data_IF_351735676851
#
_entry.id   IF_351735676851
#
_cell.length_a   1.000
_cell.length_b   1.000
_cell.length_c   1.000
_cell.angle_alpha   90.00
_cell.angle_beta   90.00
_cell.angle_gamma   90.00
#
_symmetry.space_group_name_H-M   'P 1'
#
loop_
_entity.id
_entity.type
_entity.pdbx_description
1 polymer ?
#
# COMPACT_ATOMS: atom_id res chain seq x y z
N UNK A 1 11.86 16.35 -8.23
CA UNK A 1 12.26 17.08 -8.95
C UNK A 1 11.81 18.64 -8.69
N UNK A 2 10.30 19.07 -8.87
CA UNK A 2 9.62 20.16 -8.53
C UNK A 2 10.07 20.55 -7.15
N UNK A 3 9.92 20.39 -6.42
CA UNK A 3 9.99 20.73 -4.35
C UNK A 3 11.66 21.16 -4.52
N UNK A 4 12.81 20.26 -4.86
CA UNK A 4 13.63 20.92 -4.51
C UNK A 4 14.01 22.01 -5.38
N UNK A 5 13.72 21.89 -6.51
CA UNK A 5 13.85 23.48 -7.53
C UNK A 5 13.52 24.62 -7.12
N UNK A 6 12.07 24.48 -6.32
CA UNK A 6 11.20 25.72 -5.32
C UNK A 6 11.53 26.20 -4.07
N UNK A 7 12.10 25.09 -3.44
CA UNK A 7 12.68 25.54 -2.29
C UNK A 7 14.81 26.30 -2.34
N UNK A 8 15.19 25.52 -3.17
CA UNK A 8 16.20 26.72 -3.71
C UNK A 8 15.81 27.98 -4.92
N UNK A 9 14.87 28.27 -4.96
CA UNK A 9 14.55 29.45 -5.47
C UNK A 9 13.76 30.38 -4.34
N UNK A 10 13.17 29.90 -3.30
CA UNK A 10 12.69 30.56 -1.59
C UNK A 10 13.88 30.91 -1.11
N UNK A 11 14.76 29.88 -0.83
CA UNK A 11 16.26 30.20 -0.01
C UNK A 11 16.97 31.29 -1.17
N UNK A 12 17.35 31.59 -2.16
CA UNK A 12 18.17 32.65 -2.61
C UNK A 12 17.43 33.74 -3.32
N UNK A 13 16.32 33.94 -2.81
CA UNK A 13 14.96 35.37 -3.17
C UNK A 13 14.85 35.64 -1.82
N UNK A 14 14.86 34.97 -0.75
CA UNK A 14 14.73 35.28 0.45
C UNK A 14 16.36 35.34 1.39
N UNK A 15 17.50 35.41 1.28
CA UNK A 15 18.56 34.78 1.55
C UNK A 15 18.74 36.56 1.57
N UNK A 16 19.28 36.99 0.40
CA UNK A 16 20.12 38.16 0.20
C UNK A 16 18.94 39.36 0.44
N UNK A 17 17.54 39.73 0.41
CA UNK A 17 16.56 40.67 0.48
C UNK A 17 16.71 40.90 1.88
N UNK A 18 16.71 39.58 2.56
CA UNK A 18 16.50 39.82 4.60
C UNK A 18 17.69 40.18 4.96
N UNK A 19 18.44 39.25 4.57
CA UNK A 19 19.75 40.26 5.14
C UNK A 19 20.12 41.64 4.81
N UNK A 20 19.85 41.96 3.92
CA UNK A 20 20.17 43.59 3.94
C UNK A 20 19.26 44.61 4.50
N UNK A 21 17.64 43.95 4.33
CA UNK A 21 16.74 44.76 4.97
C UNK A 21 17.05 44.69 6.24
N UNK A 22 17.36 43.80 7.16
CA UNK A 22 17.54 43.44 8.37
C UNK A 22 18.79 44.34 8.72
N UNK A 23 19.89 44.53 8.30
CA UNK A 23 21.18 45.29 8.33
C UNK A 23 20.77 46.80 8.28
N UNK A 24 19.62 46.87 7.31
CA UNK A 24 19.24 48.79 7.40
C UNK A 24 18.32 49.03 8.08
N UNK A 25 17.57 48.41 8.58
CA UNK A 25 16.50 48.81 9.71
C UNK A 25 16.93 48.89 11.19
N UNK A 26 18.13 47.68 11.08
CA UNK A 26 18.87 47.88 12.69
C UNK A 26 19.74 49.04 12.85
N UNK A 27 19.82 49.94 11.56
CA UNK A 27 20.90 51.22 11.94
C UNK A 27 19.47 52.57 11.86
N UNK A 28 17.95 52.06 11.48
CA UNK A 28 17.04 53.34 11.35
C UNK A 28 16.27 53.62 12.38
N UNK A 29 16.23 52.41 12.73
CA UNK A 29 15.06 52.03 14.17
C UNK A 29 15.81 51.38 15.27
N UNK A 30 15.44 52.38 16.35
CA UNK A 30 16.36 52.15 17.89
C UNK A 30 15.38 51.01 18.33
N UNK A 31 13.76 50.91 18.20
CA UNK A 31 12.99 49.86 18.52
C UNK A 31 13.39 48.75 18.15
N UNK A 32 14.07 48.60 16.40
CA UNK A 32 14.30 47.59 16.31
C UNK A 32 15.84 46.66 16.94
N UNK A 33 16.92 48.37 16.63
CA UNK A 33 17.92 47.70 17.62
C UNK A 33 17.90 46.89 19.25
N UNK A 34 17.28 47.90 19.65
CA UNK A 34 16.80 46.95 21.39
C UNK A 34 16.24 45.86 21.16
N UNK A 35 15.16 45.36 19.73
CA UNK A 35 14.33 44.18 19.99
C UNK A 35 16.29 42.89 19.84
N UNK A 36 17.11 43.31 18.53
CA UNK A 36 18.02 43.04 18.26
C UNK A 36 18.80 42.80 19.08
N UNK A 37 19.45 43.64 19.89
CA UNK A 37 20.35 43.44 21.19
C UNK A 37 19.46 42.24 22.18
N UNK A 38 18.24 42.67 22.67
CA UNK A 38 17.34 41.81 23.46
C UNK A 38 17.41 40.26 23.49
N UNK A 39 16.92 40.00 21.70
CA UNK A 39 17.50 38.83 21.51
C UNK A 39 18.66 37.97 21.56
N UNK A 40 19.56 38.78 20.99
CA UNK A 40 21.21 38.49 21.14
C UNK A 40 21.63 37.80 22.12
N UNK A 41 21.28 38.59 23.46
CA UNK A 41 21.57 38.87 25.05
C UNK A 41 20.45 37.45 25.53
N UNK A 42 19.68 37.46 24.94
CA UNK A 42 18.71 36.52 25.48
C UNK A 42 18.84 34.90 24.66
N UNK A 43 19.77 34.56 23.62
CA UNK A 43 20.14 33.63 22.98
C UNK A 43 21.62 33.41 23.80
N UNK A 44 22.46 34.39 24.08
CA UNK A 44 23.68 33.93 24.60
C UNK A 44 23.54 33.26 26.18
N UNK A 45 22.42 34.10 26.84
CA UNK A 45 22.03 33.75 28.19
C UNK A 45 21.46 31.93 28.31
N UNK A 46 20.90 31.99 27.14
CA UNK A 46 20.37 30.59 26.94
C UNK A 46 21.44 29.54 26.78
N UNK A 47 22.45 30.07 25.70
CA UNK A 47 23.23 29.03 25.50
C UNK A 47 24.13 29.01 27.02
N UNK A 48 24.63 30.53 27.58
CA UNK A 48 25.25 29.98 28.63
C UNK A 48 24.76 29.05 29.54
N UNK A 49 23.51 29.06 30.05
CA UNK A 49 22.65 28.27 30.63
C UNK A 49 22.79 27.23 30.55
N UNK A 50 22.59 26.38 29.19
CA UNK A 50 22.74 25.19 29.06
C UNK A 50 24.01 24.47 28.55
N UNK A 51 25.28 25.51 28.85
CA UNK A 51 26.44 24.66 29.19
C UNK A 51 26.64 24.52 30.28
N UNK A 52 26.29 25.61 31.24
CA UNK A 52 26.07 25.58 32.79
C UNK A 52 25.40 24.21 33.58
N UNK A 53 24.18 24.09 32.97
CA UNK A 53 23.35 23.07 33.44
C UNK A 53 23.99 21.84 32.74
N UNK A 54 24.49 21.84 31.31
CA UNK A 54 25.04 20.54 30.84
C UNK A 54 26.41 19.96 31.06
N UNK A 55 27.27 21.31 31.60
CA UNK A 55 28.84 20.61 31.81
C UNK A 55 29.07 21.18 32.98
N UNK A 56 28.15 21.51 33.77
CA UNK A 56 28.90 22.09 34.87
C UNK A 56 29.79 23.46 35.42
N UNK A 57 29.77 23.60 33.86
CA UNK A 57 30.88 24.69 34.31
C UNK A 57 30.76 26.43 34.73
N UNK A 58 30.93 26.99 35.95
CA UNK A 58 30.67 28.41 36.25
C UNK A 58 30.63 29.47 35.47
N UNK A 59 29.32 29.79 35.89
CA UNK A 59 29.21 30.73 34.72
C UNK A 59 30.03 32.12 34.76
N UNK A 60 31.03 31.92 33.68
CA UNK A 60 31.70 33.15 33.68
C UNK A 60 31.38 34.20 33.15
N UNK A 61 31.27 35.55 34.29
CA UNK A 61 30.81 36.89 33.76
C UNK A 61 31.29 37.40 32.56
N UNK A 62 30.51 37.56 31.47
CA UNK A 62 30.80 37.94 30.31
C UNK A 62 30.61 39.28 30.11
N UNK A 63 31.23 40.15 29.46
CA UNK A 63 31.14 41.65 29.51
C UNK A 63 29.62 41.63 28.76
N UNK A 64 28.64 42.50 28.55
CA UNK A 64 27.65 43.00 27.20
C UNK A 64 28.78 43.09 25.95
N UNK A 65 28.78 42.31 24.99
CA UNK A 65 29.29 42.57 23.90
C UNK A 65 28.62 44.35 23.54
N UNK A 66 29.93 44.91 22.85
CA UNK A 66 29.36 46.44 22.44
C UNK A 66 28.61 46.46 21.47
N UNK A 67 27.37 47.30 21.69
CA UNK A 67 25.99 47.26 21.18
C UNK A 67 26.37 47.19 19.58
N UNK A 68 27.18 47.92 18.76
CA UNK A 68 27.54 47.42 17.49
C UNK A 68 27.23 46.39 17.12
N UNK A 69 28.10 45.22 17.82
CA UNK A 69 28.43 43.83 17.82
C UNK A 69 27.28 43.20 17.56
N UNK A 70 26.27 43.51 19.06
CA UNK A 70 24.82 42.76 19.50
C UNK A 70 23.93 42.51 18.21
N UNK A 71 23.91 44.08 17.74
CA UNK A 71 23.04 44.63 17.19
C UNK A 71 23.22 43.63 15.82
N UNK A 72 24.51 43.63 15.14
CA UNK A 72 24.98 43.29 14.52
C UNK A 72 24.79 41.52 14.15
N UNK A 73 24.80 40.98 15.05
CA UNK A 73 24.78 39.71 15.66
C UNK A 73 23.11 39.46 16.05
N UNK A 74 22.57 40.12 16.46
CA UNK A 74 21.14 39.94 16.37
C UNK A 74 20.40 39.94 15.05
N UNK A 75 20.93 41.01 14.27
CA UNK A 75 19.78 41.14 13.03
C UNK A 75 20.36 39.48 12.26
N UNK A 76 21.43 39.01 12.72
CA UNK A 76 22.00 37.75 11.73
C UNK A 76 20.97 36.63 12.17
N UNK A 77 20.99 36.20 13.50
CA UNK A 77 20.26 35.34 13.97
C UNK A 77 18.58 35.40 13.64
N UNK A 78 18.40 36.91 13.67
CA UNK A 78 16.97 37.07 13.09
C UNK A 78 16.58 36.66 11.66
N UNK A 79 17.35 37.25 10.89
CA UNK A 79 17.40 37.15 9.43
C UNK A 79 17.38 35.10 9.44
N UNK A 80 18.66 34.45 10.11
CA UNK A 80 18.31 33.01 10.00
C UNK A 80 17.55 32.53 10.56
N UNK A 81 16.48 33.05 11.50
CA UNK A 81 15.67 32.18 12.33
C UNK A 81 14.45 32.61 11.11
N UNK A 82 14.38 33.54 10.77
CA UNK A 82 13.28 33.99 9.95
C UNK A 82 13.19 32.87 8.73
N UNK A 83 14.17 33.10 8.15
CA UNK A 83 14.38 31.85 6.99
C UNK A 83 13.76 30.35 7.38
N UNK A 84 14.34 30.02 9.12
CA UNK A 84 13.95 28.71 9.50
C UNK A 84 13.00 28.38 9.74
N UNK A 85 11.86 29.58 10.42
CA UNK A 85 10.84 29.37 10.33
C UNK A 85 9.75 29.17 9.21
N UNK A 86 9.96 29.97 8.08
CA UNK A 86 9.62 29.72 6.98
C UNK A 86 9.33 28.45 6.21
N UNK A 87 10.90 27.63 6.38
CA UNK A 87 10.98 26.27 5.81
C UNK A 87 10.71 25.30 6.67
N UNK A 88 10.80 25.22 7.87
CA UNK A 88 10.14 24.65 8.95
C UNK A 88 8.12 24.78 9.01
N UNK A 89 8.06 26.17 8.64
CA UNK A 89 6.10 26.02 8.65
C UNK A 89 5.99 25.32 7.21
N UNK A 90 6.92 25.36 6.33
CA UNK A 90 6.51 24.39 4.78
C UNK A 90 6.51 23.10 5.56
N UNK A 91 7.64 22.42 5.85
CA UNK A 91 7.54 21.18 5.97
C UNK A 91 6.64 20.75 6.89
N UNK A 92 6.14 21.47 8.19
CA UNK A 92 5.15 20.85 9.53
C UNK A 92 3.27 21.16 8.22
N UNK A 93 3.90 22.10 7.56
CA UNK A 93 2.33 22.13 7.10
C UNK A 93 2.18 21.08 5.83
N UNK A 94 3.23 20.86 4.68
CA UNK A 94 2.95 19.81 4.04
C UNK A 94 3.00 18.54 4.67
N UNK A 95 3.36 18.13 6.04
CA UNK A 95 3.22 17.11 6.43
C UNK A 95 1.49 16.98 7.57
N UNK A 96 1.76 18.24 7.79
CA UNK A 96 -0.28 18.18 8.37
C UNK A 96 -1.16 17.89 6.97
N UNK A 97 -0.80 18.23 5.90
CA UNK A 97 -1.68 18.26 4.50
C UNK A 97 -1.45 16.78 4.49
N UNK A 98 -0.22 15.91 4.08
CA UNK A 98 -0.15 14.95 3.93
C UNK A 98 -0.71 13.37 5.17
N UNK A 99 -0.24 13.64 6.44
CA UNK A 99 -1.16 13.10 7.03
C UNK A 99 -3.23 12.48 6.73
N UNK A 100 -3.26 14.22 6.55
CA UNK A 100 -5.04 13.52 5.76
C UNK A 100 -4.74 12.95 4.90
N UNK A 101 -4.56 12.80 3.92
CA UNK A 101 -4.46 11.89 2.84
C UNK A 101 -3.56 10.50 2.92
N UNK A 102 -2.66 10.17 3.91
CA UNK A 102 -2.38 8.84 4.53
C UNK A 102 -3.41 8.33 5.36
N UNK A 103 -4.45 8.81 5.76
CA UNK A 103 -5.14 7.93 6.81
C UNK A 103 -6.24 7.50 5.59
N UNK A 104 -6.43 8.87 4.52
CA UNK A 104 -7.75 7.84 3.83
C UNK A 104 -6.86 6.30 3.27
N UNK A 105 -5.62 6.71 2.81
CA UNK A 105 -5.10 5.51 1.66
C UNK A 105 -5.21 4.32 2.58
N UNK A 106 -4.66 4.73 3.80
CA UNK A 106 -4.55 3.06 4.88
C UNK A 106 -5.74 2.60 5.20
N UNK A 107 -6.86 3.28 5.73
CA UNK A 107 -8.19 2.81 5.50
C UNK A 107 -8.92 2.00 4.34
N UNK A 108 -8.48 2.80 3.02
CA UNK A 108 -8.73 1.72 1.95
C UNK A 108 -8.05 0.87 1.87
N UNK A 109 -7.18 0.69 2.42
CA UNK A 109 -6.06 -0.40 1.80
C UNK A 109 -6.76 -1.78 3.00
N UNK A 110 -7.20 -1.16 4.43
CA UNK A 110 -7.38 -2.03 5.40
C UNK A 110 -8.77 -2.16 5.06
N UNK A 111 -9.85 -1.79 4.42
CA UNK A 111 -11.22 -2.28 3.55
C UNK A 111 -11.00 -3.45 2.23
N UNK A 112 -10.13 -3.33 1.65
CA UNK A 112 -8.87 -3.80 0.48
C UNK A 112 -8.75 -5.71 1.09
N UNK A 113 -8.02 -5.01 1.90
CA UNK A 113 -7.65 -6.72 2.74
C UNK A 113 -9.05 -7.15 3.58
N UNK A 114 -9.89 -6.31 4.11
CA UNK A 114 -10.94 -7.42 5.05
C UNK A 114 -11.66 -8.15 3.88
N UNK A 115 -11.91 -7.54 2.79
CA UNK A 115 -12.44 -8.20 1.25
C UNK A 115 -11.83 -9.28 1.19
N UNK A 116 -10.67 -9.41 0.86
CA UNK A 116 -9.70 -10.15 0.26
C UNK A 116 -9.36 -11.19 1.70
N UNK A 117 -9.50 -11.21 2.85
CA UNK A 117 -9.85 -12.25 3.61
C UNK A 117 -11.46 -12.78 3.50
N UNK A 118 -12.29 -12.15 3.51
CA UNK A 118 -13.50 -12.82 3.34
C UNK A 118 -13.75 -13.32 2.10
N UNK A 119 -12.79 -12.86 1.05
CA UNK A 119 -13.36 -13.87 -0.66
C UNK A 119 -12.11 -15.09 -0.33
N UNK A 120 -10.76 -15.18 0.65
CA UNK A 120 -10.23 -16.70 0.21
C UNK A 120 -10.85 -17.27 1.57
N UNK A 121 -11.66 -16.78 2.72
CA UNK A 121 -12.54 -17.32 3.77
C UNK A 121 -13.95 -18.47 2.73
N UNK A 122 -14.10 -17.06 1.83
CA UNK A 122 -15.66 -17.87 1.28
C UNK A 122 -14.81 -19.09 -0.08
N UNK A 123 -13.54 -18.76 -0.21
CA UNK A 123 -13.21 -19.35 -1.62
C UNK A 123 -12.64 -20.94 -0.88
N UNK A 124 -12.16 -21.28 0.31
CA UNK A 124 -11.86 -22.06 1.49
C UNK A 124 -13.22 -23.04 1.78
N UNK A 125 -13.70 -22.45 2.16
CA UNK A 125 -15.27 -22.93 2.56
C UNK A 125 -16.02 -23.52 1.48
N UNK A 126 -15.96 -23.18 0.28
CA UNK A 126 -16.04 -23.67 -1.28
C UNK A 126 -15.56 -25.19 -1.61
N UNK A 127 -14.11 -24.55 -1.11
CA UNK A 127 -12.97 -26.21 -1.64
C UNK A 127 -13.72 -26.96 -0.37
N UNK A 128 -13.88 -26.92 1.15
CA UNK A 128 -14.22 -27.94 1.93
C UNK A 128 -15.52 -28.50 1.96
N UNK A 129 -16.44 -27.61 1.31
CA UNK A 129 -17.83 -28.41 0.64
C UNK A 129 -17.61 -29.12 -0.29
N UNK A 130 -16.72 -29.16 -1.50
CA UNK A 130 -16.25 -29.75 -2.79
C UNK A 130 -15.66 -30.32 -1.98
N UNK A 131 -14.84 -31.18 -1.41
CA UNK A 131 -13.94 -32.29 -0.63
C UNK A 131 -14.77 -32.93 -0.34
N UNK A 132 -15.58 -32.64 0.88
CA UNK A 132 -16.88 -33.28 1.01
C UNK A 132 -18.14 -33.76 0.23
N UNK A 133 -18.14 -33.36 -0.58
CA UNK A 133 -19.10 -33.57 -1.83
C UNK A 133 -18.16 -34.96 -2.38
N UNK A 134 -17.03 -34.69 -2.64
CA UNK A 134 -16.24 -35.84 -3.53
C UNK A 134 -15.78 -37.04 -2.80
N UNK A 135 -15.69 -37.11 -1.13
CA UNK A 135 -15.71 -37.91 -0.08
C UNK A 135 -16.88 -38.93 -0.30
N UNK A 136 -18.19 -38.34 0.07
CA UNK A 136 -19.46 -38.90 -0.17
C UNK A 136 -19.46 -39.81 -1.20
N UNK A 137 -18.95 -38.79 -2.25
CA UNK A 137 -18.92 -39.69 -4.04
C UNK A 137 -18.55 -40.80 -4.10
N UNK A 138 -17.27 -40.61 -3.49
CA UNK A 138 -16.26 -42.05 -3.57
C UNK A 138 -16.55 -43.43 -2.53
N UNK A 139 -16.75 -42.75 -1.25
CA UNK A 139 -18.12 -43.35 -0.72
C UNK A 139 -19.11 -44.70 -1.34
N UNK A 140 -19.78 -43.72 -1.73
CA UNK A 140 -21.08 -44.44 -2.49
C UNK A 140 -20.53 -45.41 -3.65
N UNK A 141 -19.63 -45.18 -4.56
CA UNK A 141 -18.83 -46.07 -5.67
C UNK A 141 -18.10 -46.77 -5.08
N UNK A 142 -17.26 -46.59 -4.11
CA UNK A 142 -16.77 -47.43 -3.22
C UNK A 142 -17.48 -48.98 -2.75
N UNK A 143 -18.85 -48.41 -2.30
CA UNK A 143 -20.11 -49.39 -1.80
C UNK A 143 -20.59 -49.95 -2.66
N UNK A 144 -21.20 -49.53 -4.19
CA UNK A 144 -21.35 -50.28 -4.98
C UNK A 144 -20.35 -51.11 -5.75
N UNK A 145 -19.03 -50.71 -5.85
CA UNK A 145 -18.15 -51.97 -6.32
C UNK A 145 -17.97 -52.68 -5.54
N UNK A 146 -18.09 -52.62 -4.52
CA UNK A 146 -18.03 -53.63 -3.12
C UNK A 146 -19.64 -55.00 -3.32
N UNK A 147 -20.49 -54.41 -3.52
CA UNK A 147 -21.97 -55.01 -3.45
C UNK A 147 -21.96 -55.86 -4.61
N UNK A 148 -21.52 -55.37 -5.76
CA UNK A 148 -21.01 -55.79 -7.42
C UNK A 148 -19.91 -56.74 -7.21
N UNK A 149 -18.68 -56.92 -6.49
CA UNK A 149 -18.00 -58.10 -6.23
C UNK A 149 -18.48 -59.06 -5.47
N UNK A 150 -19.71 -58.53 -4.60
CA UNK A 150 -20.27 -59.47 -3.63
C UNK A 150 -21.53 -60.19 -4.64
N UNK A 151 -22.36 -60.29 -5.31
CA UNK A 151 -22.61 -60.50 -6.16
C UNK A 151 -22.08 -61.41 -7.43
N UNK A 152 -21.00 -60.86 -7.57
CA UNK A 152 -19.87 -62.10 -9.04
C UNK A 152 -19.76 -62.89 -8.24
N UNK A 153 -19.01 -62.64 -6.91
CA UNK A 153 -18.61 -63.86 -6.04
C UNK A 153 -19.59 -65.25 -5.94
N UNK A 154 -20.73 -64.56 -5.65
CA UNK A 154 -22.00 -65.33 -5.41
C UNK A 154 -22.18 -66.30 -6.60
N UNK A 155 -22.48 -65.64 -8.00
CA UNK A 155 -22.84 -65.95 -9.34
C UNK A 155 -21.86 -67.01 -9.74
N UNK A 156 -20.72 -66.70 -9.35
CA UNK A 156 -19.56 -68.06 -9.33
C UNK A 156 -19.43 -68.44 -8.55
N UNK A 157 -19.75 -68.67 -7.88
CA UNK A 157 -19.87 -69.58 -6.56
C UNK A 157 -21.13 -70.73 -7.20
N UNK A 158 -21.92 -70.45 -7.51
CA UNK A 158 -23.44 -70.88 -8.16
C UNK A 158 -23.18 -71.46 -9.53
N UNK A 159 -22.52 -70.55 -9.91
CA UNK A 159 -21.98 -71.41 -11.58
C UNK A 159 -21.00 -72.49 -11.75
N UNK A 160 -19.93 -72.53 -10.47
CA UNK A 160 -18.78 -73.10 -10.37
C UNK A 160 -19.51 -74.57 -10.10
N UNK A 161 -20.60 -74.68 -8.61
CA UNK A 161 -21.28 -75.78 -8.34
C UNK A 161 -22.61 -76.15 -9.45
N UNK A 162 -22.71 -75.16 -10.40
CA UNK A 162 -23.96 -75.71 -11.07
C UNK A 162 -23.72 -76.05 -12.53
N UNK A 163 -22.53 -76.63 -13.05
CA UNK A 163 -22.17 -76.89 -14.37
C UNK A 163 -21.93 -75.71 -15.31
N UNK A 164 -21.03 -74.53 -15.15
CA UNK A 164 -20.21 -73.99 -16.27
C UNK A 164 -18.92 -74.27 -17.11
N UNK A 165 -18.64 -75.13 -15.79
CA UNK A 165 -17.26 -76.44 -16.60
C UNK A 165 -17.31 -76.49 -17.83
N UNK A 166 -18.72 -77.26 -18.20
CA UNK A 166 -18.84 -77.94 -19.95
C UNK A 166 -19.30 -76.82 -20.79
N UNK A 167 -19.16 -75.68 -20.40
CA UNK A 167 -19.26 -74.67 -21.78
C UNK A 167 -18.17 -74.20 -22.34
N UNK A 168 -16.84 -74.94 -22.27
CA UNK A 168 -15.41 -74.08 -22.59
C UNK A 168 -16.13 -74.59 -24.40
N UNK A 169 -16.81 -75.46 -25.06
CA UNK A 169 -16.61 -75.62 -26.87
C UNK A 169 -17.59 -74.28 -27.12
N UNK A 170 -18.52 -73.85 -27.27
CA UNK A 170 -19.41 -72.90 -27.91
C UNK A 170 -18.78 -71.57 -27.81
N UNK A 171 -18.73 -70.66 -29.20
CA UNK A 171 -18.45 -69.43 -28.95
C UNK A 171 -19.94 -68.07 -29.22
N UNK A 172 -19.28 -67.89 -28.12
CA UNK A 172 -20.54 -66.69 -27.71
C UNK A 172 -20.26 -65.39 -27.74
N UNK A 173 -21.13 -64.89 -28.79
CA UNK A 173 -20.72 -63.36 -29.31
C UNK A 173 -20.74 -62.29 -27.96
N UNK A 174 -19.68 -61.80 -27.67
CA UNK A 174 -19.62 -61.19 -26.00
C UNK A 174 -20.51 -59.50 -27.14
N UNK A 175 -21.61 -58.99 -26.75
CA UNK A 175 -21.93 -57.46 -26.70
C UNK A 175 -20.68 -56.68 -27.12
N UNK A 176 -20.22 -55.75 -27.98
CA UNK A 176 -19.24 -54.99 -28.02
C UNK A 176 -20.16 -53.79 -27.53
N UNK A 177 -19.53 -53.67 -26.19
CA UNK A 177 -19.97 -51.50 -25.81
C UNK A 177 -18.86 -51.30 -26.42
N UNK A 178 -20.21 -50.27 -27.15
CA UNK A 178 -19.27 -49.00 -27.86
C UNK A 178 -18.95 -47.93 -26.81
N UNK A 179 -18.07 -47.79 -26.62
CA UNK A 179 -17.14 -46.73 -25.22
C UNK A 179 -17.53 -45.49 -26.27
N UNK A 180 -17.67 -45.07 -27.66
CA UNK A 180 -17.31 -43.81 -28.35
C UNK A 180 -19.05 -42.45 -28.05
N UNK A 181 -19.84 -43.54 -27.19
CA UNK A 181 -21.07 -42.71 -26.96
C UNK A 181 -21.24 -41.75 -25.87
N UNK A 182 -19.97 -41.47 -25.02
CA UNK A 182 -19.87 -40.97 -23.73
C UNK A 182 -18.84 -39.54 -24.32
N UNK A 183 -18.53 -39.12 -25.15
CA UNK A 183 -17.79 -37.72 -25.77
C UNK A 183 -18.44 -37.28 -26.19
N UNK A 184 -19.74 -36.29 -26.78
CA UNK A 184 -19.92 -35.03 -26.92
C UNK A 184 -19.42 -34.33 -26.21
N UNK A 185 -18.51 -33.82 -26.38
CA UNK A 185 -17.53 -32.36 -26.14
C UNK A 185 -18.01 -31.34 -27.22
N UNK A 186 -18.29 -30.81 -26.68
CA UNK A 186 -18.73 -28.93 -27.32
C UNK A 186 -18.21 -28.10 -28.43
N UNK A 187 -18.56 -26.83 -28.96
CA UNK A 187 -19.01 -26.08 -29.39
C UNK A 187 -18.73 -25.58 -30.54
N UNK A 188 -19.04 -24.77 -31.34
CA UNK A 188 -19.95 -23.02 -30.93
C UNK A 188 -20.62 -22.61 -32.60
N UNK A 189 -22.19 -21.78 -32.23
CA UNK A 189 -21.96 -21.00 -32.93
C UNK A 189 -23.29 -20.09 -32.78
N UNK A 190 -23.50 -19.09 -32.68
CA UNK A 190 -24.44 -17.33 -33.45
C UNK A 190 -25.64 -17.16 -33.00
N UNK A 191 -26.21 -16.88 -32.73
CA UNK A 191 -27.70 -15.89 -33.05
C UNK A 191 -27.64 -14.76 -31.82
N UNK A 192 -26.91 -13.33 -33.18
CA UNK A 192 -27.28 -12.06 -33.25
C UNK A 192 -28.58 -11.76 -32.21
N UNK A 193 -28.48 -10.70 -31.69
CA UNK A 193 -29.52 -9.85 -31.27
C UNK A 193 -29.42 -8.36 -30.97
N UNK A 194 -29.48 -7.16 -31.55
CA UNK A 194 -28.94 -6.16 -31.46
C UNK A 194 -29.92 -5.68 -30.38
N UNK A 195 -28.98 -4.47 -29.57
CA UNK A 195 -29.46 -3.01 -29.37
C UNK A 195 -28.19 -2.26 -28.59
N UNK A 196 -28.10 -1.27 -28.95
CA UNK A 196 -26.67 -0.24 -28.71
C UNK A 196 -26.97 0.32 -27.30
N UNK A 197 -25.99 1.29 -27.49
CA UNK A 197 -25.48 2.46 -27.92
C UNK A 197 -23.89 2.26 -27.35
N UNK A 198 -23.30 2.67 -28.04
CA UNK A 198 -21.71 3.26 -27.35
C UNK A 198 -21.74 4.59 -26.98
N UNK A 199 -21.40 5.43 -25.31
CA UNK A 199 -20.60 6.35 -25.55
C UNK A 199 -19.79 6.21 -24.35
N UNK A 200 -18.07 6.90 -25.19
CA UNK A 200 -17.15 7.21 -24.15
C UNK A 200 -15.78 7.59 -25.23
N UNK A 201 -15.51 8.43 -25.83
CA UNK A 201 -13.87 8.29 -26.17
C UNK A 201 -13.20 9.08 -24.94
N UNK A 202 -11.98 7.76 -25.19
CA UNK A 202 -10.94 8.02 -24.74
C UNK A 202 -9.37 9.01 -25.94
N UNK A 203 -8.94 10.13 -25.68
CA UNK A 203 -8.04 10.80 -26.45
C UNK A 203 -6.76 10.58 -25.88
N UNK A 204 -6.01 9.63 -26.90
CA UNK A 204 -4.48 9.67 -27.03
C UNK A 204 -4.39 9.17 -28.59
N UNK A 205 -3.61 10.61 -29.20
CA UNK A 205 -2.13 10.67 -29.19
C UNK A 205 -1.73 12.01 -30.08
N UNK A 206 -0.80 12.79 -30.00
CA UNK A 206 -0.35 13.93 -30.29
C UNK A 206 0.54 13.30 -32.12
N UNK A 207 0.41 13.47 -32.87
CA UNK A 207 0.83 14.53 -33.81
C UNK A 207 0.89 15.04 -34.90
N UNK A 208 1.09 16.31 -34.91
CA UNK A 208 1.42 16.93 -36.72
C UNK A 208 1.75 18.70 -36.54
N UNK A 209 3.22 19.23 -36.71
CA UNK A 209 3.29 20.23 -37.46
C UNK A 209 4.19 20.83 -35.91
#
# INVERSE_FOLDING_TARGET
MATAKIASLVIRTLAKPISNQIKAQAKQHERFRNLCVGLAQRMYQTEVRLRTNLLGEPAKHVRPLSETKAIESGANTLAEGFLFAVAAGLILGEQYRSTRNQSKRRDAVDDQLDELKSSVENLSSRLDALARQQEERMEEESVRHDELARILQRVVEIGLRGRWAEFEGTPLPLPLIDLTKSRATSPPTLSESANGPQDTPSPSTSSSQ
#
